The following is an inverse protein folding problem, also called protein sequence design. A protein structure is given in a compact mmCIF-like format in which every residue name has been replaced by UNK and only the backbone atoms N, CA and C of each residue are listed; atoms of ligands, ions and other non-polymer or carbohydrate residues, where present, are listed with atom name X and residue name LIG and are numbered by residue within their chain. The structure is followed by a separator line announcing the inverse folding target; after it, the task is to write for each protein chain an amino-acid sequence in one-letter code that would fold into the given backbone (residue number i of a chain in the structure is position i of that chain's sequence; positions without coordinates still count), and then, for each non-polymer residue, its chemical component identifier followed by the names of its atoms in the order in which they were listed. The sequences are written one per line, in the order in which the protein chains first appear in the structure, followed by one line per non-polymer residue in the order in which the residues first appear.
data_IF_679653341957
#
_entry.id   IF_679653341957
#
_cell.length_a   1.000
_cell.length_b   1.000
_cell.length_c   1.000
_cell.angle_alpha   90.00
_cell.angle_beta   90.00
_cell.angle_gamma   90.00
#
_symmetry.space_group_name_H-M   'P 1'
#
loop_
_entity.id
_entity.type
_entity.pdbx_description
1 polymer ?
#
# COMPACT_ATOMS: atom_id res chain seq x y z
N UNK A 1 65.85 13.53 -3.86
CA UNK A 1 65.64 13.05 -2.67
C UNK A 1 65.27 14.51 -1.33
N UNK A 2 64.22 14.37 -1.81
CA UNK A 2 63.29 15.27 -0.59
C UNK A 2 62.88 14.34 0.72
N UNK A 3 63.02 15.29 1.84
CA UNK A 3 62.98 14.87 3.06
C UNK A 3 61.14 14.58 3.56
N UNK A 4 60.80 13.41 4.27
CA UNK A 4 59.59 13.65 4.80
C UNK A 4 59.29 14.55 5.68
N UNK A 5 58.33 15.52 5.03
CA UNK A 5 58.14 16.89 6.03
C UNK A 5 57.17 15.92 7.53
N UNK A 6 57.93 16.19 8.29
CA UNK A 6 57.38 15.60 10.11
C UNK A 6 56.30 16.29 10.72
N UNK A 7 55.18 16.50 10.12
CA UNK A 7 54.48 17.15 11.24
C UNK A 7 53.29 16.56 12.21
N UNK A 8 53.35 16.68 13.33
CA UNK A 8 53.06 16.45 14.22
C UNK A 8 50.93 16.50 14.26
N UNK A 9 50.57 17.33 13.22
CA UNK A 9 48.68 17.58 13.54
C UNK A 9 48.48 16.46 12.88
N UNK A 10 48.97 15.89 12.35
CA UNK A 10 47.61 14.25 11.01
C UNK A 10 47.61 13.27 12.13
N UNK A 11 47.98 12.94 13.59
CA UNK A 11 47.95 12.01 14.00
C UNK A 11 47.02 12.29 15.16
N UNK A 12 45.93 13.24 15.05
CA UNK A 12 45.11 13.64 16.06
C UNK A 12 43.39 13.73 15.55
N UNK A 13 43.19 12.90 14.57
CA UNK A 13 42.14 12.69 13.94
C UNK A 13 41.52 11.26 13.32
N UNK A 14 42.25 10.75 13.95
CA UNK A 14 42.24 8.97 14.56
C UNK A 14 41.32 8.35 15.56
N UNK A 15 40.68 8.83 16.16
CA UNK A 15 40.14 8.30 17.28
C UNK A 15 39.34 9.51 18.27
N UNK A 16 38.23 9.78 17.46
CA UNK A 16 36.77 10.03 18.57
C UNK A 16 35.19 9.83 18.13
N UNK A 17 34.85 8.69 18.49
CA UNK A 17 33.51 8.59 19.22
C UNK A 17 32.93 7.75 17.29
N UNK A 18 32.67 6.50 17.62
CA UNK A 18 31.44 5.84 17.52
C UNK A 18 30.59 5.94 18.74
N UNK A 19 29.48 6.44 18.46
CA UNK A 19 28.55 6.93 19.17
C UNK A 19 27.90 5.56 19.61
N UNK A 20 27.77 4.85 20.41
CA UNK A 20 26.98 3.72 21.33
C UNK A 20 25.89 4.08 21.01
N UNK A 21 25.12 3.29 19.88
CA UNK A 21 23.46 2.95 20.23
C UNK A 21 23.01 2.83 21.79
N UNK A 22 22.31 3.58 22.18
CA UNK A 22 21.90 2.68 24.15
C UNK A 22 21.21 1.53 23.73
N UNK A 23 21.92 0.69 24.18
CA UNK A 23 21.27 -0.50 24.52
C UNK A 23 20.07 -0.34 25.84
N UNK A 24 18.72 -1.14 25.33
CA UNK A 24 17.64 -1.34 26.00
C UNK A 24 18.36 -1.73 27.38
N UNK A 25 18.12 -0.54 28.32
CA UNK A 25 17.92 -1.49 29.85
C UNK A 25 16.36 -2.17 30.06
N UNK A 26 16.70 -3.84 30.29
CA UNK A 26 15.88 -4.70 30.82
C UNK A 26 15.12 -4.40 32.59
N UNK A 27 14.26 -3.30 32.44
CA UNK A 27 13.71 -3.12 33.96
C UNK A 27 12.78 -2.31 33.91
N UNK A 28 11.47 -3.13 33.87
CA UNK A 28 10.16 -2.95 34.24
C UNK A 28 8.65 -3.86 32.85
N UNK A 29 8.69 -5.28 34.25
CA UNK A 29 7.81 -6.17 33.99
C UNK A 29 6.64 -4.92 34.22
N UNK A 30 5.14 -4.87 33.68
CA UNK A 30 4.08 -4.96 33.76
C UNK A 30 3.33 -6.11 32.56
N UNK A 31 3.49 -6.94 33.15
CA UNK A 31 2.12 -7.73 32.28
C UNK A 31 1.34 -7.39 33.03
N UNK A 32 0.22 -7.35 31.73
CA UNK A 32 -1.54 -6.88 32.00
C UNK A 32 -2.06 -7.95 30.93
N UNK A 33 -2.02 -8.85 31.37
CA UNK A 33 -3.28 -9.76 30.55
C UNK A 33 -4.23 -8.97 30.95
N UNK A 34 -5.56 -9.07 29.76
CA UNK A 34 -6.81 -8.62 30.27
C UNK A 34 -7.08 -9.80 28.68
N UNK A 35 -7.34 -10.72 29.05
CA UNK A 35 -8.13 -11.29 27.74
C UNK A 35 -9.60 -11.21 28.56
N UNK A 36 -10.28 -10.62 27.57
CA UNK A 36 -12.20 -10.71 28.03
C UNK A 36 -12.52 -10.36 26.68
N UNK A 37 -13.21 -12.14 26.39
CA UNK A 37 -13.55 -12.19 25.38
C UNK A 37 -15.42 -11.21 25.74
N UNK A 38 -15.87 -10.96 24.52
CA UNK A 38 -17.18 -10.77 24.65
C UNK A 38 -17.46 -11.45 23.11
N UNK A 39 -18.26 -11.80 23.64
CA UNK A 39 -19.23 -12.55 22.21
C UNK A 39 -20.34 -11.54 21.99
N UNK A 40 -20.53 -11.43 20.38
CA UNK A 40 -21.52 -11.15 19.65
C UNK A 40 -21.91 -12.06 18.21
N UNK A 41 -22.46 -13.09 18.65
CA UNK A 41 -23.66 -12.86 17.64
C UNK A 41 -24.13 -12.82 16.73
N UNK A 42 -24.30 -13.99 15.86
CA UNK A 42 -24.74 -14.15 14.74
C UNK A 42 -25.82 -13.42 13.94
N UNK A 43 -25.97 -12.60 12.68
CA UNK A 43 -26.72 -12.39 12.23
C UNK A 43 -26.98 -13.64 10.93
N UNK A 44 -27.91 -14.23 10.86
CA UNK A 44 -28.27 -14.82 9.59
C UNK A 44 -29.30 -14.14 9.21
N UNK A 45 -29.35 -13.32 7.39
CA UNK A 45 -30.03 -13.37 7.52
C UNK A 45 -30.34 -13.81 5.64
N UNK A 46 -31.07 -14.86 5.49
CA UNK A 46 -31.70 -15.64 4.27
C UNK A 46 -31.96 -14.58 3.50
N UNK A 47 -32.06 -14.34 2.48
CA UNK A 47 -32.40 -13.91 1.17
C UNK A 47 -32.77 -14.96 -0.21
N UNK A 48 -33.81 -15.54 -0.12
CA UNK A 48 -33.87 -16.11 -1.45
C UNK A 48 -35.44 -15.65 -1.77
N UNK A 49 -35.29 -15.07 -2.97
CA UNK A 49 -36.41 -15.07 -3.67
C UNK A 49 -36.28 -15.89 -5.18
N UNK A 50 -36.42 -16.71 -5.40
CA UNK A 50 -36.97 -17.44 -6.92
C UNK A 50 -37.97 -17.00 -7.73
N UNK A 51 -37.99 -17.47 -8.73
CA UNK A 51 -38.99 -17.41 -9.82
C UNK A 51 -38.20 -16.08 -11.25
N UNK A 52 -38.54 -16.42 -12.51
CA UNK A 52 -38.79 -17.94 -13.06
C UNK A 52 -38.34 -17.51 -14.57
N UNK A 53 -37.69 -18.21 -15.36
CA UNK A 53 -37.73 -18.28 -16.64
C UNK A 53 -39.16 -18.04 -18.04
N UNK A 54 -38.86 -18.02 -19.27
CA UNK A 54 -37.59 -17.79 -20.55
C UNK A 54 -38.43 -17.31 -21.63
N UNK A 55 -38.10 -16.91 -22.96
CA UNK A 55 -38.59 -17.09 -24.17
C UNK A 55 -37.68 -15.89 -25.04
N UNK A 56 -36.92 -16.59 -26.16
CA UNK A 56 -36.44 -15.85 -27.65
C UNK A 56 -36.52 -15.13 -28.37
N UNK A 57 -35.80 -14.41 -29.24
CA UNK A 57 -35.29 -14.32 -30.42
C UNK A 57 -36.24 -12.90 -31.56
N UNK A 58 -35.33 -12.17 -31.78
CA UNK A 58 -34.68 -11.96 -33.36
C UNK A 58 -33.83 -11.23 -33.87
N UNK A 59 -33.63 -12.17 -34.87
CA UNK A 59 -32.13 -12.10 -35.54
C UNK A 59 -32.53 -9.91 -36.53
N UNK A 60 -31.60 -9.67 -36.98
CA UNK A 60 -30.47 -9.52 -38.15
C UNK A 60 -30.07 -8.10 -38.44
N UNK A 61 -29.28 -8.17 -39.55
CA UNK A 61 -28.03 -7.29 -40.30
C UNK A 61 -26.86 -7.36 -39.56
N UNK A 62 -26.15 -7.94 -40.34
CA UNK A 62 -24.71 -7.22 -40.66
C UNK A 62 -24.31 -5.66 -40.82
N UNK A 63 -23.31 -5.42 -39.94
CA UNK A 63 -22.69 -4.51 -40.45
C UNK A 63 -21.07 -5.15 -40.39
N UNK A 64 -20.04 -5.45 -41.14
CA UNK A 64 -18.66 -5.28 -41.39
C UNK A 64 -18.13 -4.05 -40.66
N UNK A 65 -17.60 -4.31 -39.60
CA UNK A 65 -16.22 -3.44 -39.04
C UNK A 65 -15.13 -4.77 -38.08
N UNK A 66 -14.18 -4.59 -39.30
CA UNK A 66 -12.84 -4.97 -38.57
C UNK A 66 -12.09 -4.33 -37.64
N UNK A 67 -12.59 -4.03 -36.33
CA UNK A 67 -11.96 -3.24 -35.41
C UNK A 67 -11.28 -4.51 -34.40
N UNK A 68 -9.76 -3.69 -34.76
CA UNK A 68 -8.80 -3.65 -34.15
C UNK A 68 -8.81 -4.27 -32.41
N UNK A 69 -7.82 -5.09 -32.57
CA UNK A 69 -7.65 -5.84 -31.19
C UNK A 69 -8.23 -5.15 -29.21
N UNK A 70 -8.99 -6.11 -28.89
CA UNK A 70 -9.49 -5.74 -27.64
C UNK A 70 -8.38 -5.29 -26.84
N UNK A 71 -8.77 -4.02 -26.56
CA UNK A 71 -8.01 -3.35 -25.31
C UNK A 71 -9.18 -3.80 -24.12
N UNK A 72 -9.06 -4.71 -23.33
CA UNK A 72 -10.16 -4.94 -22.61
C UNK A 72 -9.41 -4.51 -21.40
N UNK A 73 -10.60 -3.02 -21.35
CA UNK A 73 -10.55 -2.14 -20.21
C UNK A 73 -11.33 -3.04 -19.18
N UNK A 74 -10.40 -3.72 -18.49
CA UNK A 74 -10.50 -4.26 -17.24
C UNK A 74 -11.14 -2.94 -16.08
N UNK A 75 -12.38 -2.86 -16.26
CA UNK A 75 -13.12 -2.12 -15.50
C UNK A 75 -12.27 -1.65 -13.69
N UNK A 76 -11.92 -0.51 -13.97
CA UNK A 76 -11.10 -0.62 -12.51
C UNK A 76 -12.41 -0.82 -11.39
N UNK A 77 -11.82 -1.56 -10.86
CA UNK A 77 -12.77 -1.94 -9.54
C UNK A 77 -12.07 -1.55 -8.66
N UNK A 78 -13.27 -0.14 -7.86
CA UNK A 78 -12.62 0.39 -6.82
C UNK A 78 -12.64 -0.51 -5.72
N UNK A 79 -12.19 -0.19 -4.16
CA UNK A 79 -12.33 -0.86 -3.61
C UNK A 79 -13.36 -0.31 -2.55
N UNK A 80 -13.93 -1.12 -1.52
CA UNK A 80 -14.47 -0.73 -0.26
C UNK A 80 -14.41 1.25 -0.05
N UNK A 81 -13.32 1.18 0.18
CA UNK A 81 -13.08 3.13 0.50
C UNK A 81 -13.16 4.01 -0.79
N UNK A 82 -13.19 3.78 -1.96
CA UNK A 82 -13.20 4.29 -3.23
C UNK A 82 -11.96 4.13 -3.63
N UNK A 83 -10.94 3.83 -3.48
CA UNK A 83 -9.63 3.47 -3.74
C UNK A 83 -9.10 2.76 -5.05
N UNK A 84 -8.07 2.73 -5.52
CA UNK A 84 -7.82 1.72 -6.87
C UNK A 84 -6.97 0.13 -6.23
N UNK A 85 -7.47 -0.87 -6.31
CA UNK A 85 -7.42 -1.54 -5.96
C UNK A 85 -5.88 -2.36 -6.95
N UNK A 86 -5.13 -2.68 -6.13
CA UNK A 86 -3.88 -3.44 -6.98
C UNK A 86 -4.01 -4.72 -6.82
N UNK A 87 -4.12 -5.89 -7.83
CA UNK A 87 -4.40 -7.07 -7.93
C UNK A 87 -3.10 -7.85 -7.90
N UNK A 88 -1.92 -7.17 -8.09
CA UNK A 88 -0.95 -8.16 -8.33
C UNK A 88 -0.02 -8.66 -7.35
N UNK A 89 -1.17 -8.30 -5.74
CA UNK A 89 -0.42 -8.90 -4.62
C UNK A 89 -1.65 -9.25 -4.29
N UNK A 90 -0.91 -10.64 -3.18
CA UNK A 90 -1.78 -11.60 -2.42
C UNK A 90 -1.59 -10.97 -1.15
N UNK A 91 -2.30 -10.58 0.16
CA UNK A 91 -4.01 -10.14 -0.29
C UNK A 91 -3.82 -9.11 -1.29
N UNK A 92 -4.72 -8.98 -1.86
CA UNK A 92 -5.03 -7.55 -3.30
C UNK A 92 -5.06 -6.20 -1.65
N UNK A 93 -4.28 -5.02 -2.52
CA UNK A 93 -4.47 -3.86 -1.85
C UNK A 93 -5.09 -2.84 -2.24
N UNK A 94 -5.77 -2.24 -1.25
CA UNK A 94 -6.57 -0.98 -2.16
C UNK A 94 -5.43 0.28 -1.79
N UNK A 95 -5.41 1.00 -2.55
CA UNK A 95 -5.02 2.73 -2.62
C UNK A 95 -5.97 3.54 -2.35
N UNK A 96 -6.09 4.21 -0.99
CA UNK A 96 -6.86 5.10 -0.76
C UNK A 96 -6.51 6.57 -0.56
N UNK A 97 -6.52 7.81 -0.85
CA UNK A 97 -6.61 9.03 -0.63
C UNK A 97 -7.45 8.85 0.30
N UNK A 98 -7.19 9.53 1.54
CA UNK A 98 -7.97 10.08 2.70
C UNK A 98 -8.33 11.86 2.48
N UNK A 99 -9.33 12.28 3.05
CA UNK A 99 -9.53 13.92 3.54
C UNK A 99 -8.65 14.63 3.69
N UNK A 100 -7.41 14.31 4.25
CA UNK A 100 -6.55 14.89 4.70
C UNK A 100 -4.65 14.63 3.64
N UNK A 101 -5.33 13.97 2.82
CA UNK A 101 -4.29 14.04 1.21
C UNK A 101 -3.45 12.74 1.83
N UNK A 102 -3.60 12.18 3.10
CA UNK A 102 -2.69 10.80 3.57
C UNK A 102 -2.96 9.32 2.28
N UNK A 103 -2.31 8.70 2.35
CA UNK A 103 -2.94 7.12 1.94
C UNK A 103 -2.67 6.19 2.64
N UNK A 104 -3.96 5.69 2.89
CA UNK A 104 -4.17 4.55 3.55
C UNK A 104 -4.10 3.26 2.51
N UNK A 105 -3.41 2.00 3.00
CA UNK A 105 -3.40 1.17 2.46
C UNK A 105 -3.98 0.09 3.30
N UNK A 106 -5.18 -0.50 2.06
CA UNK A 106 -6.26 -2.07 3.03
C UNK A 106 -6.09 -3.18 2.35
N UNK A 107 -5.97 -4.43 3.16
CA UNK A 107 -5.48 -5.58 2.60
C UNK A 107 -6.79 -5.97 2.39
N UNK A 108 -7.34 -6.47 1.10
CA UNK A 108 -8.56 -7.16 0.48
C UNK A 108 -8.47 -8.54 0.63
N UNK A 109 -9.37 -9.28 0.74
CA UNK A 109 -9.55 -10.30 0.46
C UNK A 109 -9.72 -11.14 -1.13
N UNK A 110 -10.47 -12.52 -1.13
CA UNK A 110 -10.59 -12.54 -2.64
C UNK A 110 -12.49 -12.49 -2.57
N UNK A 111 -12.69 -11.85 -1.69
CA UNK A 111 -14.32 -11.38 -1.42
C UNK A 111 -14.44 -10.03 -1.57
N UNK A 112 -13.06 -9.25 -1.93
CA UNK A 112 -13.22 -7.53 -2.20
C UNK A 112 -13.04 -7.05 -0.67
N UNK A 113 -13.44 -8.06 0.43
CA UNK A 113 -13.73 -6.80 1.66
C UNK A 113 -12.22 -7.16 2.11
N UNK A 114 -12.42 -5.80 3.04
CA UNK A 114 -11.06 -5.54 3.83
C UNK A 114 -10.88 -6.55 4.75
N UNK A 115 -9.31 -7.23 4.58
CA UNK A 115 -8.73 -8.22 5.77
C UNK A 115 -7.71 -7.15 6.40
N UNK A 116 -7.04 -7.90 7.87
CA UNK A 116 -5.85 -7.11 8.84
C UNK A 116 -4.58 -7.08 7.45
N UNK A 117 -3.64 -6.07 7.77
CA UNK A 117 -2.83 -6.04 6.92
C UNK A 117 -1.64 -6.82 7.86
N UNK A 118 -0.98 -8.21 6.82
CA UNK A 118 0.05 -8.56 7.56
C UNK A 118 1.32 -8.14 7.90
N UNK A 119 2.38 -8.87 7.40
CA UNK A 119 3.84 -8.03 7.35
C UNK A 119 4.36 -7.20 5.81
N UNK A 120 3.69 -7.21 4.87
CA UNK A 120 3.78 -6.26 3.92
C UNK A 120 4.26 -5.14 4.23
N UNK A 121 5.04 -4.77 2.92
CA UNK A 121 5.54 -3.06 3.27
C UNK A 121 5.38 -2.80 2.23
N UNK A 122 5.17 -1.61 2.71
CA UNK A 122 4.65 -0.44 1.60
C UNK A 122 5.33 1.11 1.54
N UNK A 123 6.37 1.08 0.11
CA UNK A 123 6.77 2.81 0.09
C UNK A 123 6.07 3.38 -1.38
N UNK A 124 5.04 4.46 -0.86
CA UNK A 124 4.65 5.46 -2.15
C UNK A 124 5.53 6.51 -2.11
N UNK A 125 5.65 6.49 -3.31
CA UNK A 125 6.65 8.15 -4.48
C UNK A 125 5.78 8.25 -5.12
N UNK A 126 5.46 10.06 -4.98
CA UNK A 126 4.33 11.07 -6.06
C UNK A 126 4.25 12.51 -5.65
N UNK A 127 3.78 13.12 -6.45
CA UNK A 127 3.82 14.27 -6.02
C UNK A 127 4.45 15.07 -7.62
N UNK A 128 5.24 16.36 -7.81
CA UNK A 128 5.60 16.68 -8.77
C UNK A 128 6.89 16.20 -9.24
N UNK A 129 7.38 15.71 -10.89
CA UNK A 129 8.20 14.85 -10.87
C UNK A 129 9.95 15.95 -10.86
N UNK A 130 9.91 17.08 -10.67
CA UNK A 130 11.27 17.81 -10.84
C UNK A 130 11.40 17.78 -8.72
N UNK A 131 9.71 17.35 -7.99
CA UNK A 131 10.25 17.32 -6.66
C UNK A 131 9.40 16.08 -5.77
N UNK A 132 9.80 15.20 -6.02
CA UNK A 132 8.99 13.84 -5.67
C UNK A 132 9.02 13.50 -4.59
N UNK A 133 8.15 13.62 -3.91
CA UNK A 133 7.52 13.31 -2.26
C UNK A 133 7.16 11.84 -2.11
N UNK A 134 8.88 11.06 -1.29
CA UNK A 134 8.93 9.92 -0.85
C UNK A 134 8.01 9.75 0.38
N UNK A 135 6.53 8.56 0.68
CA UNK A 135 6.42 8.41 2.02
C UNK A 135 6.63 6.99 2.19
N UNK A 136 6.34 6.89 3.73
CA UNK A 136 6.82 5.82 4.20
C UNK A 136 5.41 5.13 5.24
N UNK A 137 4.84 4.13 5.46
CA UNK A 137 4.00 3.78 6.07
C UNK A 137 3.85 3.17 7.55
N UNK A 138 2.82 3.63 8.37
CA UNK A 138 2.86 3.15 9.94
C UNK A 138 1.38 1.85 9.85
N UNK A 139 1.94 1.15 10.01
CA UNK A 139 0.09 -0.27 10.87
C UNK A 139 0.02 0.81 12.10
N UNK A 140 -1.54 1.11 11.46
CA UNK A 140 -3.01 1.62 12.40
C UNK A 140 -3.79 0.67 12.54
N UNK A 141 -3.75 -0.40 13.60
CA UNK A 141 -4.69 -1.11 13.43
C UNK A 141 -4.34 -2.00 12.66
N UNK A 142 -5.68 -2.47 11.47
CA UNK A 142 -5.17 -3.14 10.20
C UNK A 142 -5.24 -2.60 8.92
N UNK A 143 -4.96 -1.66 8.73
CA UNK A 143 -4.49 -0.83 7.83
C UNK A 143 -3.15 -0.07 8.07
N UNK A 144 -2.45 0.21 7.07
CA UNK A 144 -1.42 0.87 6.81
C UNK A 144 -1.42 2.11 5.99
N UNK A 145 -1.40 3.58 6.90
CA UNK A 145 -1.36 4.93 6.45
C UNK A 145 0.34 5.74 6.62
N UNK A 146 0.29 6.36 5.46
CA UNK A 146 1.14 7.15 5.02
C UNK A 146 1.81 8.31 6.46
N UNK A 147 2.68 8.69 6.64
CA UNK A 147 3.89 9.19 7.61
C UNK A 147 2.81 10.83 7.27
N UNK A 148 3.53 11.39 6.16
CA UNK A 148 3.04 12.31 5.30
C UNK A 148 1.91 12.53 4.58
N UNK A 149 1.46 13.75 4.18
CA UNK A 149 0.47 14.22 2.95
C UNK A 149 0.97 13.96 1.65
N UNK A 150 0.30 14.07 0.63
CA UNK A 150 0.45 14.66 -0.46
C UNK A 150 0.52 15.76 -0.79
N UNK A 151 1.33 16.45 -0.95
CA UNK A 151 1.39 17.71 -1.59
C UNK A 151 0.52 18.69 -2.30
N UNK A 152 0.56 19.69 -2.52
CA UNK A 152 -1.24 19.98 -2.95
C UNK A 152 -1.01 19.75 -4.57
N UNK A 153 -2.05 20.49 -4.94
CA UNK A 153 -2.21 19.87 -7.03
C UNK A 153 -2.72 18.55 -7.03
N UNK A 154 -2.86 18.23 -8.46
CA UNK A 154 -3.74 17.32 -9.29
C UNK A 154 -2.90 16.66 -10.06
N UNK A 155 -3.32 15.43 -11.13
CA UNK A 155 -2.70 15.06 -12.08
C UNK A 155 -1.28 14.88 -11.71
N UNK A 156 -0.79 14.01 -10.82
CA UNK A 156 0.35 13.67 -10.17
C UNK A 156 1.10 12.14 -10.92
N UNK A 157 2.32 11.87 -11.17
CA UNK A 157 2.86 10.38 -11.22
C UNK A 157 2.86 9.98 -9.80
N UNK A 158 2.02 8.61 -9.66
CA UNK A 158 2.84 7.67 -8.41
C UNK A 158 3.21 6.15 -8.98
N UNK A 159 4.78 6.33 -8.41
CA UNK A 159 5.03 4.72 -8.04
C UNK A 159 4.60 4.27 -6.75
N UNK A 160 3.98 2.79 -6.66
CA UNK A 160 3.72 2.10 -5.42
C UNK A 160 4.60 1.31 -5.10
N UNK A 161 5.41 0.75 -4.06
CA UNK A 161 6.20 -0.44 -4.00
C UNK A 161 5.69 -1.36 -3.08
N UNK A 162 5.40 -2.11 -3.48
CA UNK A 162 5.14 -3.28 -2.40
C UNK A 162 5.70 -4.82 -2.04
N UNK A 163 5.84 -4.81 -1.33
CA UNK A 163 6.91 -6.03 -1.05
C UNK A 163 5.73 -7.09 -0.09
N UNK A 164 5.42 -7.82 -0.36
CA UNK A 164 4.14 -8.37 0.35
C UNK A 164 5.18 -9.33 1.84
N UNK A 165 6.24 -9.54 1.76
CA UNK A 165 6.98 -10.41 2.66
C UNK A 165 8.41 -10.39 2.65
N UNK A 166 8.98 -10.02 3.47
CA UNK A 166 10.61 -9.91 3.82
C UNK A 166 11.61 -10.52 2.93
N UNK A 167 11.07 -11.56 2.51
CA UNK A 167 11.85 -12.30 1.30
C UNK A 167 11.07 -11.94 -0.27
N UNK A 168 10.03 -11.88 -0.08
CA UNK A 168 9.44 -11.68 -1.70
C UNK A 168 9.85 -10.47 -2.12
N UNK A 169 10.00 -10.53 -3.46
CA UNK A 169 9.84 -9.73 -4.94
C UNK A 169 9.40 -8.31 -4.70
N UNK A 170 9.62 -7.10 -4.81
CA UNK A 170 9.11 -6.17 -4.52
C UNK A 170 8.23 -6.00 -6.20
N UNK A 171 7.06 -5.70 -5.82
CA UNK A 171 5.99 -5.57 -7.14
C UNK A 171 5.92 -3.86 -6.78
N UNK A 172 5.85 -3.43 -8.47
CA UNK A 172 5.93 -1.54 -8.57
C UNK A 172 4.64 -1.65 -9.42
N UNK A 173 4.30 -0.95 -8.71
CA UNK A 173 2.75 -0.20 -9.71
C UNK A 173 2.58 1.20 -9.73
N UNK A 174 1.90 1.27 -10.77
CA UNK A 174 2.63 3.01 -11.65
C UNK A 174 1.10 3.36 -12.08
N UNK A 175 0.72 4.42 -11.69
CA UNK A 175 -0.09 5.10 -12.32
C UNK A 175 -0.37 6.84 -12.08
N UNK A 176 -1.44 7.36 -12.68
CA UNK A 176 -1.69 8.77 -12.24
C UNK A 176 -2.42 8.94 -10.89
N UNK A 177 -2.74 9.75 -9.89
CA UNK A 177 -3.43 10.14 -9.20
C UNK A 177 -4.00 11.71 -9.61
N UNK A 178 -5.45 11.52 -10.12
CA UNK A 178 -6.22 12.98 -9.68
C UNK A 178 -7.02 12.57 -8.45
N UNK A 179 -6.63 13.80 -7.91
CA UNK A 179 -7.24 14.21 -6.16
C UNK A 179 -8.57 15.24 -6.56
#
# INVERSE_FOLDING_TARGET
MLRPRNDPEFIMISKRQTSEQPKPNPKNMKKKTNLTLKSFAALATAFTFAIGLPVLQAEDKDHKHEEHEGHDHHKAIAGPNGGKVIQEVEPHLEFFVTKDRKVQITALGEDGKAVPIGEQTVSVTGGDRSNPTRMSFEKKGDVLVSDISFPEGNDFPVVVQIKPSPDAKTVIEKFNLNL
#
